data_IF_324858338270
#
_entry.id   IF_324858338270
#
_cell.length_a   1.000
_cell.length_b   1.000
_cell.length_c   1.000
_cell.angle_alpha   90.00
_cell.angle_beta   90.00
_cell.angle_gamma   90.00
#
_symmetry.space_group_name_H-M   'P 1'
#
loop_
_entity.id
_entity.type
_entity.pdbx_description
1 polymer ?
#
# COMPACT_ATOMS: atom_id res chain seq x y z
N UNK A 1 24.16 5.60 -34.55
CA UNK A 1 24.88 5.39 -32.88
C UNK A 1 23.99 4.33 -32.23
N UNK A 2 24.26 3.00 -31.82
CA UNK A 2 23.34 1.72 -31.31
C UNK A 2 24.32 2.11 -30.26
N UNK A 3 23.23 2.74 -29.22
CA UNK A 3 23.58 2.27 -27.59
C UNK A 3 23.02 0.88 -27.27
N UNK A 4 24.38 -0.03 -26.59
CA UNK A 4 24.56 -0.98 -26.21
C UNK A 4 24.22 -0.90 -25.25
N UNK A 5 22.89 -1.31 -24.21
CA UNK A 5 22.51 -1.31 -23.28
C UNK A 5 23.65 -2.22 -22.35
N UNK A 6 24.28 -2.17 -21.19
CA UNK A 6 25.05 -3.28 -20.31
C UNK A 6 23.63 -3.77 -19.65
N UNK A 7 23.88 -4.95 -20.09
CA UNK A 7 22.81 -6.11 -19.24
C UNK A 7 23.77 -5.81 -17.52
N UNK A 8 23.64 -5.96 -17.06
CA UNK A 8 24.11 -6.03 -15.57
C UNK A 8 23.75 -7.39 -15.35
N UNK A 9 24.42 -8.19 -15.22
CA UNK A 9 24.68 -9.93 -15.11
C UNK A 9 24.75 -9.52 -13.48
N UNK A 10 24.37 -9.44 -12.41
CA UNK A 10 24.67 -9.88 -10.98
C UNK A 10 24.64 -11.52 -10.75
N UNK A 11 25.95 -11.28 -11.38
CA UNK A 11 26.89 -12.82 -10.68
C UNK A 11 27.01 -12.48 -9.18
N UNK A 12 25.91 -13.13 -8.71
CA UNK A 12 25.87 -13.29 -7.16
C UNK A 12 26.85 -14.16 -7.06
N UNK A 13 28.41 -14.10 -6.67
CA UNK A 13 29.16 -14.74 -6.36
C UNK A 13 28.66 -15.76 -5.31
N UNK A 14 28.79 -17.21 -5.38
CA UNK A 14 28.82 -18.41 -4.34
C UNK A 14 29.45 -18.03 -2.89
N UNK A 15 30.38 -17.02 -2.57
CA UNK A 15 30.82 -16.42 -1.59
C UNK A 15 30.47 -15.16 -1.08
N UNK A 16 29.41 -14.86 -1.29
CA UNK A 16 28.30 -13.65 -0.31
C UNK A 16 27.86 -14.15 0.42
N UNK A 17 28.92 -13.71 2.18
CA UNK A 17 27.84 -14.62 2.94
C UNK A 17 26.78 -13.56 3.78
N UNK A 18 26.09 -12.98 3.00
CA UNK A 18 24.70 -12.85 2.54
C UNK A 18 23.90 -13.33 1.90
N UNK A 19 23.76 -14.71 1.08
CA UNK A 19 23.05 -15.14 0.57
C UNK A 19 21.87 -15.43 1.28
N UNK A 20 20.54 -13.94 1.39
CA UNK A 20 19.53 -14.29 1.92
C UNK A 20 18.40 -15.79 1.96
N UNK A 21 19.11 -16.57 0.68
CA UNK A 21 18.66 -17.60 0.84
C UNK A 21 19.04 -19.11 1.37
N UNK A 22 20.04 -18.86 1.56
CA UNK A 22 21.51 -19.77 2.19
C UNK A 22 20.54 -19.74 4.05
N UNK A 23 20.80 -17.73 4.11
CA UNK A 23 21.15 -18.09 4.89
C UNK A 23 18.82 -18.11 6.03
N UNK A 24 18.49 -17.34 5.41
CA UNK A 24 17.15 -18.01 5.38
C UNK A 24 16.61 -19.75 5.71
N UNK A 25 17.09 -20.80 4.88
CA UNK A 25 17.22 -22.19 4.85
C UNK A 25 17.75 -22.78 6.32
N UNK A 26 19.09 -22.22 6.68
CA UNK A 26 19.55 -21.88 8.07
C UNK A 26 18.90 -21.80 8.90
N UNK A 27 18.14 -20.66 8.92
CA UNK A 27 17.02 -20.00 10.08
C UNK A 27 16.07 -21.18 10.10
N UNK A 28 15.22 -22.14 9.24
CA UNK A 28 14.08 -22.52 9.05
C UNK A 28 15.26 -23.88 9.69
N UNK A 29 15.92 -24.26 9.07
CA UNK A 29 16.31 -26.20 9.76
C UNK A 29 16.96 -25.76 11.18
N UNK A 30 17.35 -24.12 12.02
CA UNK A 30 17.33 -24.13 13.05
C UNK A 30 16.01 -24.20 13.72
N UNK A 31 14.79 -24.04 13.52
CA UNK A 31 12.87 -23.70 13.79
C UNK A 31 12.96 -22.56 14.39
N UNK A 32 14.27 -21.61 14.09
CA UNK A 32 14.13 -20.38 14.52
C UNK A 32 13.15 -19.24 13.10
N UNK A 33 12.50 -19.75 12.43
CA UNK A 33 11.41 -19.47 11.31
C UNK A 33 10.24 -20.05 11.14
N UNK A 34 9.15 -19.35 12.17
CA UNK A 34 8.06 -20.43 12.24
C UNK A 34 6.79 -19.50 11.88
N UNK A 35 7.52 -18.09 10.95
CA UNK A 35 6.84 -17.48 10.09
C UNK A 35 6.16 -17.92 8.62
N UNK A 36 5.02 -17.06 8.70
CA UNK A 36 4.45 -17.61 7.33
C UNK A 36 5.25 -16.78 6.01
N UNK A 37 6.42 -17.21 5.74
CA UNK A 37 7.16 -16.45 4.86
C UNK A 37 6.88 -17.21 3.71
N UNK A 38 6.81 -16.51 2.26
CA UNK A 38 6.83 -17.12 1.06
C UNK A 38 7.73 -18.05 0.89
N UNK A 39 8.83 -18.11 1.50
CA UNK A 39 9.40 -19.48 1.67
C UNK A 39 8.67 -20.71 2.48
N UNK A 40 8.17 -20.44 3.58
CA UNK A 40 7.32 -21.56 4.40
C UNK A 40 6.14 -22.43 3.25
N UNK A 41 5.68 -20.81 2.29
CA UNK A 41 4.39 -21.75 1.95
C UNK A 41 5.40 -22.42 0.49
N UNK A 42 6.26 -21.69 0.08
CA UNK A 42 7.22 -23.02 -1.39
C UNK A 42 7.74 -24.32 -0.68
N UNK A 43 7.58 -24.46 1.05
CA UNK A 43 8.12 -25.99 1.35
C UNK A 43 6.99 -26.51 2.09
N UNK A 44 5.94 -25.92 2.45
CA UNK A 44 4.93 -26.59 2.56
C UNK A 44 4.07 -27.94 1.36
N UNK A 45 3.59 -28.55 2.22
CA UNK A 45 2.71 -29.39 1.27
C UNK A 45 2.05 -28.98 0.37
N UNK A 46 1.62 -29.36 -0.86
CA UNK A 46 0.54 -29.44 -1.44
C UNK A 46 -0.83 -29.03 -1.32
N UNK A 47 -1.27 -30.31 -0.43
CA UNK A 47 -2.63 -29.58 0.67
C UNK A 47 -2.54 -28.94 1.84
N UNK A 48 -1.28 -27.98 2.36
CA UNK A 48 -1.12 -26.95 3.06
C UNK A 48 -1.51 -25.37 2.29
N UNK A 49 -0.67 -25.72 0.93
CA UNK A 49 -0.62 -24.74 -0.37
C UNK A 49 -2.05 -24.61 -0.88
N UNK A 50 -2.94 -25.49 -0.99
CA UNK A 50 -4.53 -25.08 -1.44
C UNK A 50 -5.42 -24.78 -0.68
N UNK A 51 -5.16 -25.21 0.94
CA UNK A 51 -5.88 -24.92 1.96
C UNK A 51 -5.38 -23.14 2.25
N UNK A 52 -4.54 -23.12 1.75
CA UNK A 52 -3.95 -21.61 2.23
C UNK A 52 -4.74 -20.51 0.89
N UNK A 53 -4.57 -21.10 -0.39
CA UNK A 53 -5.04 -20.33 -1.47
C UNK A 53 -6.75 -20.44 -0.80
N UNK A 54 -7.77 -21.44 -0.64
CA UNK A 54 -8.82 -20.99 -0.10
C UNK A 54 -9.22 -20.01 0.96
N UNK A 55 -8.25 -20.21 1.89
CA UNK A 55 -8.29 -19.34 3.03
C UNK A 55 -8.27 -18.09 2.40
N UNK A 56 -7.22 -17.68 2.03
CA UNK A 56 -6.70 -16.07 1.19
C UNK A 56 -7.84 -16.00 -0.03
N UNK A 57 -8.41 -16.76 -0.20
CA UNK A 57 -9.70 -16.57 -1.45
C UNK A 57 -11.20 -16.43 -1.05
N UNK A 58 -11.40 -17.15 0.20
CA UNK A 58 -12.82 -17.18 0.93
C UNK A 58 -12.76 -15.48 1.21
N UNK A 59 -11.61 -15.21 2.21
CA UNK A 59 -11.41 -13.84 3.44
C UNK A 59 -11.10 -12.52 2.14
N UNK A 60 -10.80 -12.72 0.93
CA UNK A 60 -10.32 -11.69 -0.08
C UNK A 60 -12.30 -11.17 -0.75
N UNK A 61 -12.88 -12.30 -0.83
CA UNK A 61 -14.65 -12.17 -1.12
C UNK A 61 -15.16 -11.53 0.13
N UNK A 62 -14.54 -11.96 1.33
CA UNK A 62 -15.32 -11.41 2.65
C UNK A 62 -14.96 -10.36 3.01
N UNK A 63 -15.30 -9.05 3.19
CA UNK A 63 -15.26 -7.54 3.41
C UNK A 63 -14.82 -7.57 4.61
N UNK A 64 -15.94 -8.73 5.77
CA UNK A 64 -15.96 -7.91 7.04
C UNK A 64 -14.09 -8.74 7.32
N UNK A 65 -14.14 -9.92 6.66
CA UNK A 65 -12.46 -10.74 7.19
C UNK A 65 -11.46 -10.05 7.55
N UNK A 66 -10.88 -10.20 8.67
CA UNK A 66 -9.98 -9.61 9.47
C UNK A 66 -8.45 -10.63 8.93
N UNK A 67 -8.65 -11.75 8.60
CA UNK A 67 -7.66 -12.93 8.47
C UNK A 67 -6.89 -12.91 7.19
N UNK A 68 -6.07 -13.62 7.24
CA UNK A 68 -4.38 -13.85 6.14
C UNK A 68 -5.58 -13.51 4.85
N UNK A 69 -4.88 -12.80 3.86
CA UNK A 69 -5.53 -12.46 2.38
C UNK A 69 -6.59 -12.18 2.15
N UNK A 70 -7.44 -11.01 3.43
CA UNK A 70 -8.20 -9.86 3.29
C UNK A 70 -7.60 -8.52 3.56
N UNK A 71 -8.66 -7.67 2.69
CA UNK A 71 -8.51 -6.38 2.47
C UNK A 71 -7.54 -5.66 3.94
N UNK A 72 -8.78 -6.05 4.96
CA UNK A 72 -8.08 -5.12 5.83
C UNK A 72 -6.60 -5.57 6.66
N UNK A 73 -6.20 -7.19 6.42
CA UNK A 73 -4.53 -7.59 6.57
C UNK A 73 -3.95 -6.97 5.27
N UNK A 74 -4.15 -6.54 4.46
CA UNK A 74 -3.16 -5.91 3.69
C UNK A 74 -3.01 -4.43 3.78
N UNK A 75 -3.97 -3.62 3.94
CA UNK A 75 -4.41 -2.18 4.80
C UNK A 75 -3.19 -2.04 6.27
N UNK A 76 -3.63 -3.03 6.85
CA UNK A 76 -2.79 -3.24 7.98
C UNK A 76 -1.15 -3.64 8.02
N UNK A 77 -0.85 -4.06 6.51
CA UNK A 77 0.50 -4.49 6.16
C UNK A 77 1.44 -3.22 5.31
N UNK A 78 0.39 -2.77 4.80
CA UNK A 78 0.78 -1.12 3.92
C UNK A 78 1.31 -0.33 5.05
N UNK A 79 0.30 -0.05 6.03
CA UNK A 79 0.38 0.48 7.72
C UNK A 79 1.87 0.49 7.93
N UNK A 80 1.82 -0.99 8.35
CA UNK A 80 3.12 -1.60 9.51
C UNK A 80 4.53 -1.18 8.37
N UNK A 81 4.38 -1.37 7.22
CA UNK A 81 5.72 -1.09 6.00
C UNK A 81 6.08 0.35 6.43
N UNK A 82 4.74 1.18 6.06
CA UNK A 82 4.75 2.20 5.99
C UNK A 82 6.03 2.87 7.48
N UNK A 83 5.29 2.39 8.63
CA UNK A 83 5.73 2.54 10.10
C UNK A 83 7.12 2.24 10.14
N UNK A 84 7.55 1.14 9.90
CA UNK A 84 9.18 0.48 9.36
C UNK A 84 9.92 1.01 9.02
N UNK A 85 9.49 1.32 7.49
CA UNK A 85 10.32 2.04 6.51
C UNK A 85 10.81 3.65 6.44
N UNK A 86 10.16 4.19 7.11
CA UNK A 86 9.77 5.62 7.20
C UNK A 86 9.61 6.28 8.75
N UNK A 87 9.82 5.46 9.54
CA UNK A 87 10.21 5.82 10.75
C UNK A 87 10.93 7.12 11.62
N UNK A 88 9.48 8.08 12.20
CA UNK A 88 11.06 9.79 12.79
C UNK A 88 10.83 10.53 11.13
N UNK A 89 10.46 10.20 10.07
CA UNK A 89 10.87 11.21 8.57
C UNK A 89 9.08 11.65 8.22
N UNK A 90 9.34 13.14 7.86
CA UNK A 90 8.03 13.09 7.34
C UNK A 90 7.31 12.92 5.89
N UNK A 91 6.22 13.11 5.67
CA UNK A 91 5.43 12.64 4.43
C UNK A 91 4.84 13.54 3.98
N UNK A 92 3.40 12.79 3.49
CA UNK A 92 2.91 13.64 2.74
C UNK A 92 1.42 12.32 2.79
N UNK A 93 0.22 12.62 2.63
CA UNK A 93 -0.76 11.79 2.43
C UNK A 93 -1.85 12.82 1.43
N UNK A 94 -1.88 12.29 0.11
CA UNK A 94 -3.05 12.86 -1.12
C UNK A 94 -4.32 12.24 -1.36
N UNK A 95 -5.10 13.01 -1.20
CA UNK A 95 -6.62 12.79 -1.33
C UNK A 95 -6.46 13.58 -2.79
N UNK A 96 -7.00 12.73 -3.68
CA UNK A 96 -7.39 12.58 -5.36
C UNK A 96 -8.34 12.56 -5.96
N UNK A 97 -9.15 13.44 -6.67
CA UNK A 97 -9.78 13.13 -7.78
C UNK A 97 -9.46 12.64 -8.92
N UNK A 98 -10.57 11.23 -9.78
CA UNK A 98 -10.22 10.81 -10.75
C UNK A 98 -11.99 11.09 -11.09
N UNK A 99 -12.30 10.48 -12.39
CA UNK A 99 -13.46 10.99 -13.47
C UNK A 99 -14.85 9.56 -12.88
N UNK A 100 -14.29 8.60 -12.24
CA UNK A 100 -14.78 7.92 -11.62
C UNK A 100 -15.16 7.30 -10.08
N UNK A 101 -14.30 7.79 -9.46
CA UNK A 101 -13.24 7.41 -8.12
C UNK A 101 -12.50 8.78 -7.59
N UNK A 102 -12.45 8.45 -6.57
CA UNK A 102 -11.61 9.13 -5.76
C UNK A 102 -9.89 8.19 -5.11
N UNK A 103 -9.12 8.57 -5.14
CA UNK A 103 -7.73 7.86 -4.23
C UNK A 103 -7.67 8.54 -2.95
N UNK A 104 -6.69 7.58 -2.18
CA UNK A 104 -6.57 7.54 -0.88
C UNK A 104 -5.25 7.49 -1.07
N UNK A 105 -3.32 7.86 -0.72
CA UNK A 105 -2.83 7.31 -0.66
C UNK A 105 -0.93 8.27 0.06
N UNK A 106 -0.18 7.59 0.30
CA UNK A 106 1.11 7.89 0.80
C UNK A 106 2.13 8.33 0.41
N UNK A 107 2.86 9.31 0.26
CA UNK A 107 4.16 9.47 -0.73
C UNK A 107 5.14 10.50 0.15
N UNK A 108 6.32 10.33 -0.31
CA UNK A 108 7.70 11.14 0.73
C UNK A 108 7.67 12.38 -0.59
N UNK A 109 6.81 12.26 -2.31
CA UNK A 109 7.22 13.08 -2.65
C UNK A 109 5.61 13.08 -3.36
N UNK A 110 4.72 13.96 -3.10
CA UNK A 110 3.63 13.46 -3.85
C UNK A 110 3.52 14.15 -4.65
N UNK A 111 4.22 15.40 -5.71
CA UNK A 111 3.88 16.07 -6.93
C UNK A 111 4.92 14.89 -7.92
N UNK A 112 5.85 14.55 -7.81
CA UNK A 112 6.07 13.07 -8.38
C UNK A 112 5.54 12.34 -8.56
N UNK A 113 4.83 11.76 -7.56
CA UNK A 113 3.77 10.81 -7.09
C UNK A 113 2.52 11.04 -8.31
N UNK A 114 1.62 12.08 -8.52
CA UNK A 114 0.61 12.51 -8.76
C UNK A 114 1.05 12.72 -10.57
N UNK A 115 1.89 13.70 -10.35
CA UNK A 115 1.82 14.13 -12.05
C UNK A 115 2.98 13.58 -12.92
N UNK A 116 3.70 12.40 -12.06
CA UNK A 116 4.82 11.46 -12.96
C UNK A 116 4.54 10.21 -13.12
N UNK A 117 4.63 9.31 -11.70
CA UNK A 117 4.03 8.02 -11.55
C UNK A 117 2.87 7.73 -11.60
N UNK A 118 1.59 8.41 -11.18
CA UNK A 118 0.54 7.77 -11.71
C UNK A 118 0.27 7.92 -13.29
N UNK A 119 0.45 8.80 -14.19
CA UNK A 119 0.09 8.31 -15.93
C UNK A 119 1.22 7.70 -16.25
N UNK A 120 2.46 7.57 -15.61
CA UNK A 120 3.17 6.57 -16.17
C UNK A 120 2.85 5.00 -16.18
N UNK A 121 2.57 4.59 -14.56
CA UNK A 121 2.75 3.23 -14.12
C UNK A 121 1.08 2.94 -14.27
N UNK A 122 0.10 4.18 -13.87
CA UNK A 122 -1.51 3.24 -14.38
C UNK A 122 -2.05 3.90 -15.23
N UNK A 123 -1.63 4.37 -16.56
CA UNK A 123 -2.35 5.19 -17.36
C UNK A 123 -3.27 6.10 -16.59
N UNK A 124 -3.33 6.39 -15.36
CA UNK A 124 -4.55 7.10 -14.59
C UNK A 124 -4.67 8.28 -15.22
N UNK A 125 -4.70 9.35 -16.27
CA UNK A 125 -4.46 10.88 -16.26
C UNK A 125 -6.24 11.19 -15.44
N UNK A 126 -5.90 12.99 -15.56
CA UNK A 126 -6.63 13.46 -15.02
C UNK A 126 -7.25 13.38 -13.66
N UNK A 127 -6.12 12.93 -12.66
CA UNK A 127 -6.37 13.59 -10.86
C UNK A 127 -6.23 14.46 -10.88
N UNK A 128 -7.15 15.07 -10.32
CA UNK A 128 -7.49 16.61 -10.05
C UNK A 128 -6.85 16.43 -7.89
N UNK A 129 -5.88 17.16 -8.01
CA UNK A 129 -5.57 16.94 -6.46
C UNK A 129 -7.15 17.62 -5.43
N UNK A 130 -7.46 17.15 -4.30
CA UNK A 130 -8.34 17.85 -3.64
C UNK A 130 -7.40 18.32 -2.30
N UNK A 131 -7.00 17.26 -1.67
CA UNK A 131 -5.96 17.88 -0.57
C UNK A 131 -4.51 17.28 -0.65
N UNK A 132 -3.35 17.67 0.27
CA UNK A 132 -2.28 17.13 0.44
C UNK A 132 -2.38 18.03 1.83
N UNK A 133 -1.92 16.44 2.81
CA UNK A 133 -1.81 16.81 3.84
C UNK A 133 -0.31 16.40 4.46
N UNK A 134 0.58 17.24 5.25
CA UNK A 134 1.85 17.13 5.30
C UNK A 134 1.35 16.40 7.16
N UNK A 135 3.02 15.77 7.45
CA UNK A 135 3.12 15.17 8.85
C UNK A 135 4.24 14.31 8.92
N UNK A 136 4.21 13.54 10.17
CA UNK A 136 5.09 12.54 9.91
C UNK A 136 4.68 11.14 9.75
N UNK A 137 4.98 10.42 9.09
CA UNK A 137 5.00 9.41 8.31
C UNK A 137 3.75 8.40 9.25
N UNK A 138 4.44 8.36 10.53
CA UNK A 138 3.44 7.36 11.45
C UNK A 138 1.87 7.99 11.41
N UNK A 139 1.32 9.03 11.64
CA UNK A 139 0.30 9.69 11.74
C UNK A 139 -0.39 9.81 10.80
N UNK A 140 -0.15 9.75 9.62
CA UNK A 140 0.00 10.12 7.66
C UNK A 140 -0.44 8.50 7.64
N UNK A 141 0.35 7.39 7.72
CA UNK A 141 -0.22 6.06 7.74
C UNK A 141 -1.39 5.68 8.84
N UNK A 142 -1.51 6.27 9.78
CA UNK A 142 -2.76 6.06 10.76
C UNK A 142 -3.95 6.57 10.14
N UNK A 143 -3.81 7.92 9.44
CA UNK A 143 -5.01 8.67 9.25
C UNK A 143 -5.36 8.30 7.82
N UNK A 144 -4.49 7.71 7.16
CA UNK A 144 -4.46 6.78 5.99
C UNK A 144 -5.58 5.50 6.35
N UNK A 145 -5.03 4.57 6.66
CA UNK A 145 -5.57 3.41 7.17
C UNK A 145 -7.09 3.70 7.98
N UNK A 146 -7.07 4.58 9.00
CA UNK A 146 -8.56 4.80 9.00
C UNK A 146 -9.39 5.56 8.24
N UNK A 147 -9.13 6.05 7.76
CA UNK A 147 -10.03 6.33 6.35
C UNK A 147 -10.03 5.41 5.43
N UNK A 148 -9.60 4.82 5.15
CA UNK A 148 -9.81 3.55 4.59
C UNK A 148 -10.43 2.12 5.33
N UNK A 149 -10.77 2.03 6.21
CA UNK A 149 -11.45 1.20 7.29
C UNK A 149 -12.75 1.74 7.41
N UNK A 150 -12.90 3.14 7.69
CA UNK A 150 -14.07 3.86 7.52
C UNK A 150 -14.97 3.95 6.54
N UNK A 151 -14.29 3.90 5.12
CA UNK A 151 -14.94 3.96 4.05
C UNK A 151 -14.61 2.41 3.28
N UNK A 152 -14.35 1.68 3.65
CA UNK A 152 -14.01 0.04 3.01
C UNK A 152 -15.21 -0.18 2.32
N UNK A 153 -17.04 0.03 2.49
CA UNK A 153 -17.83 -0.21 1.68
C UNK A 153 -17.79 0.41 0.29
N UNK A 154 -17.16 1.60 0.08
CA UNK A 154 -17.03 2.14 -0.92
C UNK A 154 -15.90 1.83 -1.96
N UNK A 155 -15.01 0.98 -1.12
CA UNK A 155 -14.16 0.67 -2.35
C UNK A 155 -14.38 0.34 -3.54
N UNK A 156 -13.68 0.48 -4.42
CA UNK A 156 -13.79 -0.12 -6.09
C UNK A 156 -12.90 0.33 -6.39
N UNK A 157 -12.63 -0.86 -8.18
CA UNK A 157 -11.93 -0.80 -9.41
C UNK A 157 -11.25 0.70 -9.14
N UNK A 158 -10.28 0.58 -9.38
CA UNK A 158 -9.45 1.67 -10.46
C UNK A 158 -9.84 2.30 -11.37
N UNK A 159 -9.38 3.22 -12.21
CA UNK A 159 -9.93 3.61 -13.78
C UNK A 159 -9.82 2.36 -14.51
N UNK A 160 -8.56 1.40 -14.55
CA UNK A 160 -8.36 0.40 -15.56
C UNK A 160 -8.68 -0.94 -15.23
N UNK A 161 -9.94 -0.61 -13.98
CA UNK A 161 -10.21 -2.26 -13.93
C UNK A 161 -9.94 -2.85 -12.87
N UNK A 162 -8.50 -2.49 -12.48
CA UNK A 162 -7.98 -3.15 -11.35
C UNK A 162 -8.18 -3.44 -9.58
N UNK A 163 -8.41 -3.91 -8.58
CA UNK A 163 -9.20 -3.45 -7.58
C UNK A 163 -7.57 -3.37 -6.84
N UNK A 164 -7.69 -1.77 -6.50
CA UNK A 164 -6.90 -1.57 -5.24
C UNK A 164 -7.99 -0.84 -4.04
N UNK A 165 -7.12 -0.93 -2.71
CA UNK A 165 -7.58 -1.04 -1.81
C UNK A 165 -8.09 0.35 -1.38
N UNK A 166 -7.14 1.19 -1.83
CA UNK A 166 -7.28 2.46 -1.84
C UNK A 166 -7.88 3.66 -2.60
N UNK A 167 -8.98 2.83 -3.22
CA UNK A 167 -9.63 3.76 -4.11
C UNK A 167 -10.91 3.54 -3.94
N UNK A 168 -11.89 4.65 -3.76
CA UNK A 168 -13.61 4.77 -3.01
C UNK A 168 -13.95 5.12 -4.31
N UNK A 169 -15.81 5.19 -3.65
CA UNK A 169 -16.66 5.57 -4.68
C UNK A 169 -16.77 6.98 -4.97
N UNK A 170 -16.57 7.92 -6.04
CA UNK A 170 -16.63 9.47 -5.76
C UNK A 170 -17.47 9.65 -5.20
N UNK A 171 -19.08 8.99 -5.44
CA UNK A 171 -20.31 9.50 -4.45
C UNK A 171 -19.42 10.10 -3.10
N UNK A 172 -18.78 9.49 -2.00
CA UNK A 172 -17.86 9.36 -0.45
C UNK A 172 -17.38 10.52 -0.03
N UNK A 173 -17.23 11.11 -2.00
CA UNK A 173 -15.92 12.37 -2.01
C UNK A 173 -15.77 13.37 -0.64
N UNK A 174 -17.12 13.97 -0.92
CA UNK A 174 -17.56 14.77 0.51
C UNK A 174 -17.30 14.26 2.09
N UNK A 175 -17.65 13.22 2.09
CA UNK A 175 -17.78 12.63 3.62
C UNK A 175 -16.50 12.24 3.78
N UNK A 176 -15.33 11.47 2.60
CA UNK A 176 -13.93 11.42 3.04
C UNK A 176 -13.37 12.85 3.41
N UNK A 177 -13.38 13.97 2.50
CA UNK A 177 -13.13 15.05 2.90
C UNK A 177 -12.99 15.62 4.11
N UNK A 178 -14.74 15.54 4.36
CA UNK A 178 -14.98 15.98 5.71
C UNK A 178 -14.71 15.63 7.02
N UNK A 179 -14.24 14.16 6.70
CA UNK A 179 -13.55 13.35 7.69
C UNK A 179 -11.93 13.85 7.85
N UNK A 180 -11.29 13.73 6.87
CA UNK A 180 -9.60 14.22 6.67
C UNK A 180 -9.85 15.39 7.69
N UNK A 181 -10.81 16.66 6.93
CA UNK A 181 -10.66 17.70 7.64
C UNK A 181 -11.08 17.70 9.69
N UNK A 182 -11.62 17.20 9.54
CA UNK A 182 -11.79 16.55 10.98
C UNK A 182 -10.67 15.87 12.00
N UNK A 183 -10.01 15.36 11.44
CA UNK A 183 -8.88 14.19 11.63
C UNK A 183 -7.67 14.97 11.87
N UNK A 184 -7.36 16.13 10.75
CA UNK A 184 -6.22 17.00 10.75
C UNK A 184 -6.48 18.10 11.83
N UNK A 185 -7.99 18.45 12.13
CA UNK A 185 -8.20 19.73 12.73
C UNK A 185 -8.10 19.04 14.63
N UNK A 186 -7.96 17.90 14.93
CA UNK A 186 -7.56 17.04 16.26
C UNK A 186 -6.20 16.95 16.21
N UNK A 187 -5.53 16.75 15.24
CA UNK A 187 -3.83 16.37 15.41
C UNK A 187 -2.70 17.34 14.86
N UNK A 188 -2.79 18.51 16.01
CA UNK A 188 -1.33 19.16 16.16
C UNK A 188 -0.05 18.87 14.95
N UNK A 189 -0.54 17.80 14.46
CA UNK A 189 1.55 17.32 13.80
C UNK A 189 0.97 17.35 12.28
N UNK A 190 -0.16 17.16 12.04
CA UNK A 190 -1.00 17.43 10.80
C UNK A 190 -1.40 18.50 10.03
N UNK A 191 -1.42 18.83 8.94
CA UNK A 191 -1.37 20.27 8.29
C UNK A 191 -1.80 20.00 6.84
N UNK A 192 -2.40 20.86 6.49
CA UNK A 192 -3.23 20.91 4.85
C UNK A 192 -2.19 21.52 4.40
N UNK A 193 -1.52 21.39 3.13
CA UNK A 193 -0.84 21.96 2.39
C UNK A 193 -1.10 22.31 1.37
N UNK A 194 -2.16 21.60 0.92
CA UNK A 194 -3.08 21.93 -0.46
C UNK A 194 -4.54 21.77 -0.14
N UNK A 195 -5.56 22.45 0.10
CA UNK A 195 -6.85 22.14 0.03
C UNK A 195 -7.70 23.28 -0.68
N UNK A 196 -8.28 22.26 -1.98
CA UNK A 196 -8.82 22.65 -3.11
C UNK A 196 -10.66 22.60 -2.71
N UNK A 197 -11.20 23.35 -3.01
CA UNK A 197 -13.03 23.15 -3.22
C UNK A 197 -13.12 21.78 -3.51
N UNK A 198 -14.48 21.18 -3.73
CA UNK A 198 -14.91 20.09 -3.62
C UNK A 198 -15.59 19.95 -5.42
#
# INVERSE_FOLDING_TARGET
MKIKRKLYSSSLSSNNPWNRSEHMKALHAQGRYTGTSKIGLWNSSEEKRLRMAQIMTKNALDKNAKGYGSEYAMRVNNRNLLFNKFQGEQGYMYFVKFPKSVKIGFSKDWDRRINYQFPHMNHILGGQVIAIISGPTTELADLEFDTLIKFQDYTKLNETGTKYTEFLDLKVKKQVYDFLKHRVSENKDLEFLIQNSL
#
